data_IF_891701814994
#
_entry.id   IF_891701814994
#
_cell.length_a   1.000
_cell.length_b   1.000
_cell.length_c   1.000
_cell.angle_alpha   90.00
_cell.angle_beta   90.00
_cell.angle_gamma   90.00
#
_symmetry.space_group_name_H-M   'P 1'
#
loop_
_entity.id
_entity.type
_entity.pdbx_description
1 polymer ?
#
# COMPACT_ATOMS: atom_id res chain seq x y z
N UNK A 1 15.69 -64.68 -20.56
CA UNK A 1 15.74 -63.40 -20.31
C UNK A 1 15.73 -63.55 -18.41
N UNK A 2 14.27 -63.80 -18.04
CA UNK A 2 14.05 -63.19 -16.97
C UNK A 2 14.87 -64.12 -15.91
N UNK A 3 15.52 -64.81 -15.83
CA UNK A 3 16.31 -65.45 -15.04
C UNK A 3 17.78 -64.52 -14.49
N UNK A 4 17.79 -64.14 -16.26
CA UNK A 4 19.52 -63.07 -15.97
C UNK A 4 18.57 -61.68 -15.17
N UNK A 5 17.57 -61.37 -15.51
CA UNK A 5 17.27 -59.76 -15.10
C UNK A 5 17.12 -60.42 -13.54
N UNK A 6 16.44 -61.44 -13.33
CA UNK A 6 16.27 -61.71 -11.43
C UNK A 6 17.37 -61.30 -10.69
N UNK A 7 18.42 -62.67 -11.21
CA UNK A 7 19.39 -62.77 -10.65
C UNK A 7 20.40 -61.23 -10.70
N UNK A 8 20.69 -60.40 -11.61
CA UNK A 8 20.75 -59.25 -11.51
C UNK A 8 20.31 -58.50 -10.82
N UNK A 9 18.90 -58.44 -11.05
CA UNK A 9 18.61 -57.00 -9.49
C UNK A 9 18.42 -57.54 -8.27
N UNK A 10 19.16 -58.99 -8.09
CA UNK A 10 19.17 -59.65 -6.63
C UNK A 10 20.66 -59.03 -5.87
N UNK A 11 21.57 -59.20 -7.07
CA UNK A 11 23.11 -58.95 -7.04
C UNK A 11 22.95 -57.70 -6.68
N UNK A 12 22.35 -56.47 -7.55
CA UNK A 12 22.16 -55.44 -7.82
C UNK A 12 21.94 -54.41 -6.13
N UNK A 13 20.62 -55.02 -5.73
CA UNK A 13 20.06 -55.15 -4.43
C UNK A 13 20.90 -55.13 -3.40
N UNK A 14 21.28 -56.59 -3.11
CA UNK A 14 22.13 -57.64 -1.55
C UNK A 14 23.55 -56.84 -2.17
N UNK A 15 24.22 -56.66 -3.06
CA UNK A 15 26.13 -56.77 -3.26
C UNK A 15 26.17 -55.03 -3.68
N UNK A 16 25.22 -54.64 -4.21
CA UNK A 16 25.63 -52.81 -4.77
C UNK A 16 24.74 -52.01 -3.73
N UNK A 17 23.44 -51.94 -3.51
CA UNK A 17 22.97 -51.39 -2.57
C UNK A 17 23.06 -51.39 -1.46
N UNK A 18 23.53 -53.03 -0.92
CA UNK A 18 23.77 -53.23 0.26
C UNK A 18 22.19 -53.20 1.21
N UNK A 19 21.12 -53.74 0.69
CA UNK A 19 20.47 -54.30 1.33
C UNK A 19 20.54 -55.57 2.05
N UNK A 20 20.05 -55.58 3.28
CA UNK A 20 20.06 -56.83 3.51
C UNK A 20 19.45 -58.09 3.23
N UNK A 21 19.86 -59.16 3.82
CA UNK A 21 18.88 -60.34 2.86
C UNK A 21 17.44 -60.62 3.10
N UNK A 22 17.44 -60.33 4.49
CA UNK A 22 15.78 -60.35 5.40
C UNK A 22 15.47 -58.88 5.44
N UNK A 23 15.47 -58.12 4.09
CA UNK A 23 14.95 -56.82 4.22
C UNK A 23 13.46 -57.21 3.64
N UNK A 24 12.06 -57.26 4.26
CA UNK A 24 10.44 -57.27 4.82
C UNK A 24 10.11 -56.00 4.03
N UNK A 25 10.79 -54.76 4.33
CA UNK A 25 9.87 -53.55 3.29
C UNK A 25 10.36 -53.08 2.33
N UNK A 26 11.12 -54.04 1.65
CA UNK A 26 10.84 -53.75 -0.15
C UNK A 26 9.85 -54.11 -0.91
N UNK A 27 8.67 -53.24 -1.00
CA UNK A 27 8.01 -53.59 -1.90
C UNK A 27 7.84 -53.33 -3.19
N UNK A 28 7.89 -54.09 -4.26
CA UNK A 28 7.65 -53.73 -5.45
C UNK A 28 6.68 -52.81 -6.08
N UNK A 29 6.64 -52.22 -6.13
CA UNK A 29 5.50 -51.23 -6.78
C UNK A 29 5.76 -50.65 -8.09
N UNK A 30 4.75 -50.63 -9.08
CA UNK A 30 4.76 -49.91 -10.42
C UNK A 30 3.79 -49.12 -10.56
N UNK A 31 2.89 -49.06 -9.43
CA UNK A 31 1.39 -47.91 -9.53
C UNK A 31 1.44 -48.17 -7.98
N UNK A 32 0.93 -46.74 -7.71
CA UNK A 32 0.45 -45.72 -6.47
C UNK A 32 -0.80 -45.59 -6.67
N UNK A 33 -2.05 -46.22 -6.04
CA UNK A 33 -3.54 -45.70 -6.47
C UNK A 33 -3.91 -45.04 -8.16
N UNK A 34 -3.68 -45.81 -8.41
CA UNK A 34 -3.77 -45.87 -10.33
C UNK A 34 -2.98 -45.05 -11.07
N UNK A 35 -1.63 -44.48 -10.67
CA UNK A 35 -0.90 -43.77 -11.09
C UNK A 35 0.48 -44.47 -11.18
N UNK A 36 1.09 -44.77 -12.46
CA UNK A 36 2.23 -45.16 -12.35
C UNK A 36 3.24 -44.17 -11.66
N UNK A 37 4.16 -44.65 -10.92
CA UNK A 37 5.88 -44.19 -10.44
C UNK A 37 6.60 -44.17 -11.26
N UNK A 38 6.32 -42.94 -12.22
CA UNK A 38 7.58 -42.87 -12.71
C UNK A 38 8.13 -41.29 -12.54
N UNK A 39 9.21 -40.85 -12.87
CA UNK A 39 10.13 -39.96 -12.41
C UNK A 39 9.47 -38.36 -13.16
N UNK A 40 8.80 -38.68 -14.32
CA UNK A 40 7.99 -37.21 -14.65
C UNK A 40 6.87 -36.83 -13.50
N UNK A 41 6.20 -37.86 -12.67
CA UNK A 41 5.36 -37.37 -11.93
C UNK A 41 5.93 -36.46 -10.70
N UNK A 42 7.40 -36.87 -10.21
CA UNK A 42 7.99 -35.96 -9.06
C UNK A 42 8.65 -34.50 -10.03
N UNK A 43 9.05 -34.90 -11.36
CA UNK A 43 9.62 -33.36 -11.95
C UNK A 43 7.86 -32.57 -12.51
N UNK A 44 6.71 -32.96 -12.55
CA UNK A 44 5.72 -32.39 -12.70
C UNK A 44 5.22 -31.85 -11.19
N UNK A 45 5.32 -32.18 -10.04
CA UNK A 45 5.09 -31.86 -8.64
C UNK A 45 5.82 -30.47 -8.41
N UNK A 46 7.32 -31.23 -8.62
CA UNK A 46 8.60 -30.45 -8.43
C UNK A 46 7.98 -28.64 -8.86
N UNK A 47 7.99 -28.85 -10.27
CA UNK A 47 7.26 -27.80 -11.19
C UNK A 47 6.26 -26.83 -10.71
N UNK A 48 5.35 -27.85 -10.30
CA UNK A 48 4.01 -27.14 -10.07
C UNK A 48 4.35 -26.45 -8.53
N UNK A 49 4.83 -26.91 -7.60
CA UNK A 49 5.44 -26.64 -6.84
C UNK A 49 5.99 -24.86 -7.11
N UNK A 50 6.86 -25.13 -7.56
CA UNK A 50 7.92 -23.79 -7.87
C UNK A 50 7.06 -22.62 -8.51
N UNK A 51 6.10 -22.97 -9.34
CA UNK A 51 5.28 -21.94 -10.01
C UNK A 51 4.05 -21.25 -8.97
N UNK A 52 3.45 -22.00 -7.75
CA UNK A 52 3.09 -21.94 -7.11
C UNK A 52 3.13 -20.62 -6.02
N UNK A 53 4.39 -21.11 -5.22
CA UNK A 53 5.32 -20.22 -4.16
C UNK A 53 5.20 -18.76 -4.97
N UNK A 54 6.05 -18.48 -6.35
CA UNK A 54 6.39 -17.55 -6.57
C UNK A 54 5.02 -16.98 -7.76
N UNK A 55 3.83 -17.09 -7.86
CA UNK A 55 2.62 -16.08 -8.42
C UNK A 55 2.34 -15.77 -6.83
N UNK A 56 2.03 -16.79 -5.97
CA UNK A 56 1.84 -16.48 -4.58
C UNK A 56 2.46 -14.99 -3.89
N UNK A 57 3.96 -14.97 -4.07
CA UNK A 57 4.50 -13.89 -3.68
C UNK A 57 4.21 -13.22 -4.64
N UNK A 58 4.74 -12.86 -5.75
CA UNK A 58 4.13 -11.73 -7.03
C UNK A 58 3.13 -11.02 -6.83
N UNK A 59 1.52 -11.60 -6.51
CA UNK A 59 0.57 -11.31 -5.95
C UNK A 59 0.52 -10.57 -4.97
N UNK A 60 1.27 -10.58 -4.06
CA UNK A 60 1.61 -10.00 -2.74
C UNK A 60 2.42 -8.67 -2.65
N UNK A 61 3.44 -8.75 -4.00
CA UNK A 61 4.22 -7.38 -4.29
C UNK A 61 3.05 -6.49 -4.62
N UNK A 62 2.52 -6.94 -5.98
CA UNK A 62 1.67 -5.98 -6.39
C UNK A 62 0.41 -5.53 -5.44
N UNK A 63 -0.38 -6.36 -4.89
CA UNK A 63 -1.18 -5.34 -3.90
C UNK A 63 -0.19 -4.88 -2.76
N UNK A 64 0.65 -4.96 -2.68
CA UNK A 64 1.11 -4.11 -1.56
C UNK A 64 2.18 -2.69 -1.77
N UNK A 65 2.39 -2.79 -2.97
CA UNK A 65 2.78 -1.44 -4.16
C UNK A 65 1.74 -0.82 -4.12
N UNK A 66 0.62 -1.21 -4.66
CA UNK A 66 -0.80 -1.02 -4.88
C UNK A 66 -0.88 0.22 -3.65
N UNK A 67 -1.33 -0.58 -2.33
CA UNK A 67 -1.68 -0.21 -1.44
C UNK A 67 -1.23 0.91 -0.82
N UNK A 68 0.53 1.19 -0.60
CA UNK A 68 1.27 2.05 -0.10
C UNK A 68 1.29 3.22 -1.39
N UNK A 69 0.87 3.21 -2.80
CA UNK A 69 0.66 3.96 -3.57
C UNK A 69 -0.82 4.72 -3.68
N UNK A 70 -1.55 4.23 -3.27
CA UNK A 70 -2.75 4.61 -2.80
C UNK A 70 -2.63 5.71 -1.23
N UNK A 71 -2.09 5.39 -0.22
CA UNK A 71 -2.15 5.73 0.95
C UNK A 71 -1.22 7.19 0.53
N UNK A 72 0.05 6.90 -0.38
CA UNK A 72 0.66 8.41 -0.55
C UNK A 72 -0.05 9.39 -0.90
N UNK A 73 -1.12 9.15 -2.39
CA UNK A 73 -1.71 9.99 -2.56
C UNK A 73 -3.20 10.32 -1.79
N UNK A 74 -3.80 9.70 -0.98
CA UNK A 74 -4.27 9.99 0.22
C UNK A 74 -4.37 11.05 1.43
N UNK A 75 -2.27 10.61 1.53
CA UNK A 75 -1.76 12.01 1.96
C UNK A 75 -1.34 13.25 1.22
N UNK A 76 -1.01 13.38 0.43
CA UNK A 76 -1.05 14.18 -0.46
C UNK A 76 -2.23 15.43 -0.61
N UNK A 77 -3.26 14.49 -0.96
CA UNK A 77 -4.66 14.77 -0.95
C UNK A 77 -5.03 15.52 0.35
N UNK A 78 -5.19 15.41 1.58
CA UNK A 78 -5.02 15.44 2.67
C UNK A 78 -4.01 16.75 3.17
N UNK A 79 -3.21 16.68 2.48
CA UNK A 79 -1.99 17.86 2.74
C UNK A 79 -2.39 19.00 1.90
N UNK A 80 -3.41 18.77 0.65
CA UNK A 80 -3.48 20.01 -0.06
C UNK A 80 -5.20 20.39 0.21
N UNK A 81 -5.40 20.13 0.75
CA UNK A 81 -6.90 20.30 1.63
C UNK A 81 -6.79 21.36 2.87
N UNK A 82 -5.17 20.44 3.27
CA UNK A 82 -4.87 21.40 4.64
C UNK A 82 -4.26 22.60 4.00
N UNK A 83 -3.65 22.39 2.84
CA UNK A 83 -3.28 23.74 2.23
C UNK A 83 -4.24 24.78 2.33
N UNK A 84 -5.33 24.43 1.26
CA UNK A 84 -6.28 25.45 1.05
C UNK A 84 -6.85 25.72 1.82
N UNK A 85 -6.92 25.16 3.21
CA UNK A 85 -8.13 25.84 4.76
C UNK A 85 -7.03 26.54 5.30
N UNK A 86 -5.99 26.49 5.00
CA UNK A 86 -4.66 27.62 6.05
C UNK A 86 -5.30 28.89 5.16
N UNK A 87 -5.24 28.61 4.17
CA UNK A 87 -5.15 29.63 3.24
C UNK A 87 -6.29 30.34 3.00
N UNK A 88 -8.03 29.95 3.18
CA UNK A 88 -8.80 30.26 3.46
C UNK A 88 -9.33 31.00 4.98
N UNK A 89 -8.35 30.52 5.93
CA UNK A 89 -8.28 30.73 7.14
C UNK A 89 -8.07 32.32 7.19
N UNK A 90 -6.73 32.16 6.69
CA UNK A 90 -5.70 33.60 6.03
C UNK A 90 -6.76 34.61 5.70
N UNK A 91 -7.20 34.10 4.51
CA UNK A 91 -7.94 34.89 4.03
C UNK A 91 -9.56 35.66 4.37
N UNK A 92 -9.77 34.83 5.56
CA UNK A 92 -10.94 35.22 6.34
C UNK A 92 -10.67 36.24 7.40
N UNK A 93 -9.58 35.94 7.84
CA UNK A 93 -8.76 36.92 8.83
C UNK A 93 -8.75 38.01 8.59
N UNK A 94 -7.92 37.96 7.02
CA UNK A 94 -7.69 39.47 6.34
C UNK A 94 -8.86 40.51 6.08
N UNK A 95 -9.90 39.60 5.98
CA UNK A 95 -11.26 40.33 5.32
C UNK A 95 -11.64 40.61 6.77
N UNK A 96 -12.04 40.14 8.01
CA UNK A 96 -12.41 40.63 9.19
C UNK A 96 -11.25 41.99 9.77
N UNK A 97 -10.03 41.76 9.26
CA UNK A 97 -9.40 42.72 9.50
C UNK A 97 -9.51 44.53 8.37
N UNK A 98 -9.82 44.40 7.30
CA UNK A 98 -10.08 45.24 6.01
C UNK A 98 -11.23 45.99 6.82
N UNK A 99 -12.40 45.32 7.32
CA UNK A 99 -14.19 46.06 7.35
C UNK A 99 -13.92 46.57 8.64
N UNK A 100 -13.19 46.14 9.82
CA UNK A 100 -12.78 46.61 10.79
C UNK A 100 -11.72 48.03 10.38
N UNK A 101 -10.85 47.96 10.07
CA UNK A 101 -9.95 49.35 9.79
C UNK A 101 -10.85 50.14 8.61
N UNK A 102 -11.71 50.11 7.39
CA UNK A 102 -12.74 50.82 6.85
C UNK A 102 -13.49 51.64 7.48
N UNK A 103 -14.41 50.60 9.16
CA UNK A 103 -15.22 51.01 9.79
C UNK A 103 -14.85 52.36 11.00
N UNK A 104 -13.56 52.09 11.31
CA UNK A 104 -12.69 52.91 12.22
C UNK A 104 -12.34 54.74 11.15
N UNK A 105 -12.11 53.93 9.82
CA UNK A 105 -11.78 55.19 9.54
C UNK A 105 -13.10 55.97 9.25
N UNK A 106 -13.70 55.42 8.58
CA UNK A 106 -15.54 56.28 8.73
C UNK A 106 -16.12 57.10 9.61
N UNK A 107 -15.38 56.38 10.93
CA UNK A 107 -15.90 56.46 12.20
C UNK A 107 -15.38 58.23 12.44
N UNK A 108 -14.37 57.85 11.92
CA UNK A 108 -13.20 59.06 12.73
C UNK A 108 -13.42 60.47 11.34
N UNK A 109 -13.34 60.57 10.06
CA UNK A 109 -13.81 61.21 9.32
C UNK A 109 -15.36 61.92 9.81
N UNK A 110 -16.15 61.05 9.66
CA UNK A 110 -17.78 61.76 10.69
C UNK A 110 -17.24 62.28 12.03
N UNK A 111 -16.59 62.14 12.68
CA UNK A 111 -16.28 62.70 13.93
C UNK A 111 -15.32 64.11 13.81
N UNK A 112 -14.40 64.08 12.79
CA UNK A 112 -14.04 65.28 12.33
C UNK A 112 -14.84 65.98 11.80
N UNK A 113 -15.42 65.75 10.65
CA UNK A 113 -16.87 66.88 10.30
C UNK A 113 -17.87 67.16 11.50
N UNK A 114 -17.84 66.40 12.55
CA UNK A 114 -19.23 67.14 13.65
C UNK A 114 -18.52 68.13 14.47
N UNK A 115 -17.34 67.68 14.58
CA UNK A 115 -16.30 69.19 15.05
C UNK A 115 -16.25 69.91 14.53
N UNK A 116 -15.74 70.32 13.40
CA UNK A 116 -15.32 71.27 12.39
C UNK A 116 -16.92 72.09 12.34
N UNK A 117 -17.97 71.68 11.83
CA UNK A 117 -19.52 72.05 11.77
C UNK A 117 -20.28 72.60 13.34
N UNK A 118 -19.55 72.31 14.32
CA UNK A 118 -19.68 73.00 15.47
C UNK A 118 -18.76 74.04 15.86
N UNK A 119 -17.48 73.99 15.31
CA UNK A 119 -16.47 75.10 15.68
C UNK A 119 -16.92 76.39 14.59
N UNK A 120 -17.26 75.89 13.26
CA UNK A 120 -18.11 77.11 11.97
C UNK A 120 -19.06 77.79 12.92
N UNK A 121 -19.93 76.96 13.27
CA UNK A 121 -21.40 77.34 14.27
C UNK A 121 -21.35 77.98 15.33
N UNK A 122 -19.92 78.23 16.26
CA UNK A 122 -19.78 79.04 17.63
C UNK A 122 -19.11 80.05 16.56
N UNK A 123 -18.05 80.01 15.73
CA UNK A 123 -17.05 81.67 15.27
C UNK A 123 -18.92 82.13 14.53
N UNK A 124 -19.69 81.58 13.49
CA UNK A 124 -20.79 82.63 13.17
C UNK A 124 -21.81 82.80 14.52
N UNK A 125 -21.54 83.04 15.85
CA UNK A 125 -22.25 83.40 16.65
C UNK A 125 -21.26 84.70 17.61
N UNK A 126 -20.06 84.56 17.45
CA UNK A 126 -19.34 85.81 18.15
C UNK A 126 -19.42 86.64 16.93
N UNK A 127 -20.19 88.11 17.45
CA UNK A 127 -19.68 89.57 16.77
C UNK A 127 -18.58 90.21 16.77
#
# INVERSE_FOLDING_TARGET
LICFKASYLVSAFHKGLHFPTNYDKLIPTLEINKIELQWSLGALLYKLKENTIDEEKKRDIIVFTVVIFCVVIVLILIAIILYFTVIKRLRTSKQAQNGSITTDMNNLESNVKSNNDTLNQLNDKMP
#
